data_IF_135367900344
#
_entry.id   IF_135367900344
#
_cell.length_a   1.000
_cell.length_b   1.000
_cell.length_c   1.000
_cell.angle_alpha   90.00
_cell.angle_beta   90.00
_cell.angle_gamma   90.00
#
_symmetry.space_group_name_H-M   'P 1'
#
loop_
_entity.id
_entity.type
_entity.pdbx_description
1 polymer ?
#
# COMPACT_ATOMS: atom_id res chain seq x y z
N UNK A 1 -26.40 12.45 -3.74
CA UNK A 1 -26.55 12.91 -5.24
C UNK A 1 -24.73 12.41 -5.24
N UNK A 2 -23.93 13.70 -4.78
CA UNK A 2 -22.77 14.03 -5.14
C UNK A 2 -21.74 12.90 -4.85
N UNK A 3 -22.03 11.93 -3.60
CA UNK A 3 -21.29 10.66 -3.14
C UNK A 3 -21.41 9.50 -4.45
N UNK A 4 -22.34 9.47 -4.83
CA UNK A 4 -22.63 8.04 -5.51
C UNK A 4 -21.74 8.60 -7.17
N UNK A 5 -21.73 9.70 -7.65
CA UNK A 5 -21.06 10.35 -8.60
C UNK A 5 -19.12 10.46 -8.42
N UNK A 6 -19.39 10.77 -7.78
CA UNK A 6 -17.64 10.31 -7.21
C UNK A 6 -17.52 9.02 -6.54
N UNK A 7 -18.46 7.93 -6.58
CA UNK A 7 -17.59 7.00 -6.40
C UNK A 7 -17.94 6.05 -7.63
N UNK A 8 -18.49 6.35 -8.86
CA UNK A 8 -18.58 6.01 -9.99
C UNK A 8 -17.04 6.17 -10.54
N UNK A 9 -17.20 7.72 -10.41
CA UNK A 9 -15.82 8.46 -11.59
C UNK A 9 -14.46 7.66 -10.64
N UNK A 10 -14.62 7.16 -9.36
CA UNK A 10 -13.24 6.42 -8.88
C UNK A 10 -13.27 5.40 -9.39
N UNK A 11 -14.23 4.41 -9.52
CA UNK A 11 -14.26 3.13 -10.39
C UNK A 11 -13.85 2.77 -11.67
N UNK A 12 -14.76 4.31 -12.20
CA UNK A 12 -13.86 3.95 -13.52
C UNK A 12 -12.54 3.93 -13.78
N UNK A 13 -12.21 5.35 -12.90
CA UNK A 13 -10.35 5.79 -12.98
C UNK A 13 -9.74 4.21 -12.25
N UNK A 14 -10.18 3.88 -11.54
CA UNK A 14 -9.45 2.54 -11.41
C UNK A 14 -9.55 1.46 -12.25
N UNK A 15 -10.52 1.24 -13.10
CA UNK A 15 -10.37 0.18 -13.95
C UNK A 15 -9.39 0.58 -15.20
N UNK A 16 -8.71 2.10 -15.51
CA UNK A 16 -7.79 2.24 -16.31
C UNK A 16 -6.53 2.31 -15.66
N UNK A 17 -6.61 2.83 -14.38
CA UNK A 17 -5.23 2.73 -13.60
C UNK A 17 -4.38 1.54 -13.98
N UNK A 18 -4.32 0.20 -13.79
CA UNK A 18 -3.42 -0.70 -14.23
C UNK A 18 -2.77 -0.51 -16.02
N UNK A 19 -3.81 -0.34 -16.78
CA UNK A 19 -3.25 -0.26 -17.96
C UNK A 19 -2.03 0.96 -18.55
N UNK A 20 -2.58 2.16 -18.15
CA UNK A 20 -1.97 3.27 -17.94
C UNK A 20 -0.91 3.17 -16.93
N UNK A 21 -0.51 2.66 -15.98
CA UNK A 21 0.73 2.48 -15.38
C UNK A 21 1.44 1.12 -16.25
N UNK A 22 1.19 0.04 -16.73
CA UNK A 22 2.31 -0.69 -17.80
C UNK A 22 2.70 0.42 -18.66
N UNK A 23 2.10 0.72 -19.38
CA UNK A 23 2.27 1.57 -20.66
C UNK A 23 3.43 2.46 -20.03
N UNK A 24 3.38 3.25 -18.84
CA UNK A 24 4.20 4.39 -18.66
C UNK A 24 5.62 3.36 -17.81
N UNK A 25 5.24 2.55 -17.47
CA UNK A 25 6.47 1.66 -16.65
C UNK A 25 7.32 1.45 -18.12
N UNK A 26 7.21 0.79 -19.23
CA UNK A 26 7.35 0.11 -20.33
C UNK A 26 8.04 1.72 -20.98
N UNK A 27 7.32 2.92 -20.73
CA UNK A 27 7.94 4.46 -21.76
C UNK A 27 9.12 4.54 -21.18
N UNK A 28 9.74 4.68 -19.33
CA UNK A 28 10.13 5.05 -18.70
C UNK A 28 11.68 3.82 -18.45
N UNK A 29 11.43 2.33 -19.43
CA UNK A 29 12.36 1.41 -18.62
C UNK A 29 11.78 0.88 -17.51
N UNK A 30 10.86 1.17 -16.51
CA UNK A 30 10.54 -0.03 -15.22
C UNK A 30 10.14 -0.82 -15.39
N UNK A 31 10.53 -1.60 -14.67
CA UNK A 31 9.39 -2.87 -14.39
C UNK A 31 7.93 -2.77 -13.85
N UNK A 32 7.18 -3.40 -14.34
CA UNK A 32 5.64 -3.25 -13.74
C UNK A 32 5.62 -3.03 -12.13
N UNK A 33 6.58 -4.57 -11.75
CA UNK A 33 6.35 -4.36 -10.27
C UNK A 33 6.72 -2.68 -9.94
N UNK A 34 8.32 -2.53 -9.64
CA UNK A 34 8.66 -1.08 -9.74
C UNK A 34 7.54 -0.17 -9.70
N UNK A 35 6.94 -0.13 -11.14
CA UNK A 35 6.19 0.77 -11.04
C UNK A 35 5.09 0.48 -10.01
N UNK A 36 4.57 -0.71 -9.86
CA UNK A 36 3.91 -0.89 -9.30
C UNK A 36 3.42 -0.45 -8.18
N UNK A 37 4.61 -1.39 -7.55
CA UNK A 37 4.92 -1.02 -5.73
C UNK A 37 4.63 0.34 -5.46
N UNK A 38 5.72 1.38 -6.70
CA UNK A 38 5.78 3.02 -5.76
C UNK A 38 4.06 3.75 -6.07
N UNK A 39 4.19 3.76 -7.77
CA UNK A 39 3.26 4.85 -8.23
C UNK A 39 1.94 4.04 -8.44
N UNK A 40 1.65 2.92 -8.64
CA UNK A 40 0.17 2.54 -8.08
C UNK A 40 -0.34 2.66 -6.55
N UNK A 41 0.56 1.69 -6.00
CA UNK A 41 0.29 1.85 -4.74
C UNK A 41 -0.03 3.36 -3.94
N UNK A 42 1.02 4.17 -4.33
CA UNK A 42 0.76 5.37 -4.23
C UNK A 42 -0.87 5.99 -3.80
N UNK A 43 -0.79 6.21 -5.50
CA UNK A 43 -2.40 6.25 -6.44
C UNK A 43 -3.55 5.42 -5.42
N UNK A 44 -3.75 4.42 -4.93
CA UNK A 44 -4.91 3.52 -4.79
C UNK A 44 -4.49 4.18 -3.16
N UNK A 45 -3.55 4.45 -2.47
CA UNK A 45 -3.33 4.68 -1.00
C UNK A 45 -3.92 6.19 -0.75
N UNK A 46 -4.07 7.23 -1.50
CA UNK A 46 -4.31 8.51 -1.76
C UNK A 46 -5.37 8.78 -0.72
N UNK A 47 -6.75 7.79 -1.00
CA UNK A 47 -7.86 8.44 -0.69
C UNK A 47 -7.69 8.04 0.92
N UNK A 48 -6.91 6.90 1.51
CA UNK A 48 -6.53 6.42 2.72
C UNK A 48 -6.13 7.49 4.01
N UNK A 49 -4.85 8.19 2.80
CA UNK A 49 -3.81 9.42 3.36
C UNK A 49 -4.85 10.38 3.91
N UNK A 50 -6.11 10.86 3.05
CA UNK A 50 -6.62 11.98 3.29
C UNK A 50 -7.27 11.45 4.62
N UNK A 51 -8.35 10.38 4.41
CA UNK A 51 -8.90 9.93 5.21
C UNK A 51 -8.49 9.52 7.18
N UNK A 52 -7.55 9.02 7.09
CA UNK A 52 -6.52 9.07 8.16
C UNK A 52 -6.01 10.32 9.06
N UNK A 53 -5.18 11.09 8.09
CA UNK A 53 -5.11 12.95 8.65
C UNK A 53 -6.26 13.60 9.14
N UNK A 54 -7.53 13.86 8.14
CA UNK A 54 -8.50 14.20 8.31
C UNK A 54 -9.31 14.04 9.90
N UNK A 55 -9.31 11.89 10.42
CA UNK A 55 -9.60 12.02 11.28
C UNK A 55 -8.51 12.45 13.11
N UNK A 56 -6.96 12.19 11.83
CA UNK A 56 -5.53 12.67 13.05
C UNK A 56 -6.10 13.75 13.48
N UNK A 57 -7.00 14.94 12.55
CA UNK A 57 -6.96 16.31 12.73
C UNK A 57 -7.79 16.50 13.72
N UNK A 58 -9.04 15.63 13.76
CA UNK A 58 -10.14 15.71 14.68
C UNK A 58 -9.82 15.09 15.73
N UNK A 59 -8.67 14.61 16.14
CA UNK A 59 -8.42 13.83 17.63
C UNK A 59 -9.29 12.42 17.49
N UNK A 60 -9.61 11.98 16.43
CA UNK A 60 -9.80 10.43 16.21
C UNK A 60 -8.72 9.59 15.91
N UNK A 61 -7.80 9.61 16.79
CA UNK A 61 -6.64 8.37 16.43
C UNK A 61 -7.32 7.24 16.46
N UNK A 62 -7.89 6.61 16.58
CA UNK A 62 -8.18 5.37 17.11
C UNK A 62 -8.58 4.93 15.73
N UNK A 63 -9.59 5.94 14.79
CA UNK A 63 -10.50 5.76 13.77
C UNK A 63 -9.19 6.01 12.74
N UNK A 64 -8.22 6.85 12.62
CA UNK A 64 -7.14 6.94 11.75
C UNK A 64 -6.12 5.72 11.46
N UNK A 65 -5.94 5.14 12.86
CA UNK A 65 -5.22 3.47 12.76
C UNK A 65 -5.66 2.57 12.48
N UNK A 66 -7.19 2.15 13.03
CA UNK A 66 -8.23 1.94 12.39
C UNK A 66 -8.43 1.83 10.81
N UNK A 67 -7.94 2.69 10.06
CA UNK A 67 -8.54 2.90 8.96
C UNK A 67 -6.92 2.41 8.20
N UNK A 68 -6.41 2.82 8.72
CA UNK A 68 -4.67 2.12 7.90
C UNK A 68 -4.97 0.30 7.93
N UNK A 69 -4.76 0.10 9.62
CA UNK A 69 -4.99 -1.52 9.50
C UNK A 69 -5.91 -1.82 8.73
N UNK A 70 -6.93 -2.10 8.91
CA UNK A 70 -7.92 -2.32 7.90
C UNK A 70 -7.70 -2.14 6.35
N UNK A 71 -7.38 -0.83 6.14
CA UNK A 71 -7.37 -1.33 4.45
C UNK A 71 -6.19 -2.37 3.95
N UNK A 72 -4.82 -2.67 4.88
CA UNK A 72 -4.27 -3.37 4.50
C UNK A 72 -4.86 -4.78 4.82
N UNK A 73 -5.51 -5.12 5.83
CA UNK A 73 -6.26 -6.14 5.64
C UNK A 73 -7.45 -6.62 4.49
N UNK A 74 -8.27 -5.56 3.74
CA UNK A 74 -8.75 -5.51 2.93
C UNK A 74 -7.98 -5.95 1.94
N UNK A 75 -6.72 -5.42 1.58
CA UNK A 75 -5.99 -5.65 0.13
C UNK A 75 -5.60 -6.79 -0.09
N UNK A 76 -5.44 -7.66 0.95
CA UNK A 76 -4.73 -9.13 1.11
C UNK A 76 -5.89 -9.77 0.91
N UNK A 77 -7.49 -9.21 1.59
CA UNK A 77 -8.43 -10.06 1.69
C UNK A 77 -8.96 -10.36 -0.28
N UNK A 78 -8.55 -9.14 -0.69
CA UNK A 78 -9.17 -8.99 -2.45
C UNK A 78 -7.96 -9.88 -3.27
N UNK A 79 -6.22 -10.04 -3.21
CA UNK A 79 -5.92 -11.10 -3.45
C UNK A 79 -7.06 -12.25 -3.27
N UNK A 80 -7.17 -13.15 -2.19
CA UNK A 80 -8.09 -14.21 -2.27
C UNK A 80 -9.23 -13.99 -2.97
N UNK A 81 -10.09 -13.34 -3.31
CA UNK A 81 -11.24 -12.62 -4.10
C UNK A 81 -10.73 -12.80 -5.20
N UNK A 82 -9.96 -12.51 -5.39
CA UNK A 82 -9.01 -12.45 -7.12
C UNK A 82 -8.50 -13.57 -7.57
N UNK A 83 -8.03 -14.41 -6.62
CA UNK A 83 -7.78 -15.65 -7.43
C UNK A 83 -9.02 -17.08 -7.10
N UNK A 84 -10.16 -16.41 -6.57
CA UNK A 84 -11.10 -17.47 -7.10
C UNK A 84 -11.67 -16.97 -8.24
N UNK A 85 -11.43 -15.85 -9.04
CA UNK A 85 -11.76 -15.27 -10.50
C UNK A 85 -11.16 -15.50 -11.38
N UNK A 86 -9.79 -16.24 -11.22
CA UNK A 86 -8.72 -16.21 -11.81
C UNK A 86 -8.44 -17.38 -12.52
N UNK A 87 -8.48 -17.78 -13.72
CA UNK A 87 -9.21 -19.22 -14.42
C UNK A 87 -7.99 -19.81 -14.85
N UNK A 88 -7.13 -18.99 -15.17
CA UNK A 88 -5.58 -19.93 -15.61
C UNK A 88 -4.58 -20.73 -14.46
N UNK A 89 -5.03 -21.09 -13.28
CA UNK A 89 -4.19 -21.71 -12.52
C UNK A 89 -4.28 -20.58 -10.90
N UNK A 90 -3.02 -20.80 -9.69
CA UNK A 90 -2.76 -19.90 -9.05
C UNK A 90 -2.56 -18.74 -9.29
N UNK A 91 -2.79 -17.32 -9.21
CA UNK A 91 -1.73 -16.40 -9.16
C UNK A 91 -1.31 -16.42 -8.79
N UNK A 92 -0.33 -16.96 -7.80
CA UNK A 92 1.11 -17.37 -7.40
C UNK A 92 2.61 -18.02 -8.47
N UNK A 93 1.78 -18.65 -9.10
CA UNK A 93 2.55 -19.43 -10.26
C UNK A 93 3.00 -18.00 -11.05
N UNK A 94 1.88 -17.19 -11.72
CA UNK A 94 2.04 -16.54 -12.44
C UNK A 94 2.76 -14.98 -12.26
N UNK A 95 2.88 -14.97 -11.10
CA UNK A 95 3.77 -13.24 -10.22
C UNK A 95 4.98 -13.60 -10.66
N UNK A 96 5.31 -12.40 -11.48
CA UNK A 96 6.79 -11.88 -11.45
C UNK A 96 7.66 -12.10 -9.92
N UNK A 97 8.84 -13.00 -10.12
CA UNK A 97 9.83 -13.13 -8.71
C UNK A 97 9.86 -11.95 -8.06
N UNK A 98 10.14 -10.84 -9.26
CA UNK A 98 10.85 -9.46 -8.74
C UNK A 98 9.16 -8.85 -7.22
N UNK A 99 7.93 -9.47 -7.87
CA UNK A 99 7.12 -9.34 -6.53
C UNK A 99 7.26 -9.70 -5.34
N UNK A 100 8.54 -11.06 -5.33
CA UNK A 100 9.05 -11.16 -3.91
C UNK A 100 9.40 -10.11 -2.58
N UNK A 101 9.84 -9.10 -3.81
CA UNK A 101 10.05 -7.80 -2.72
C UNK A 101 9.46 -6.95 -2.45
N UNK A 102 8.21 -6.64 -3.01
CA UNK A 102 7.11 -6.04 -2.72
C UNK A 102 6.71 -6.36 -1.40
N UNK A 103 6.09 -8.28 -1.50
CA UNK A 103 5.97 -8.25 -0.27
C UNK A 103 6.62 -8.51 0.72
N UNK A 104 8.08 -8.75 0.68
CA UNK A 104 8.93 -8.96 1.47
C UNK A 104 9.10 -7.48 2.35
N UNK A 105 9.20 -6.84 1.82
CA UNK A 105 8.89 -5.25 2.67
C UNK A 105 7.69 -4.71 3.10
N UNK A 106 6.60 -5.37 2.48
CA UNK A 106 5.02 -5.08 3.21
C UNK A 106 4.89 -5.90 4.55
N UNK A 107 5.64 -6.72 4.66
CA UNK A 107 5.78 -7.79 5.35
C UNK A 107 6.46 -7.94 6.89
N UNK A 108 7.39 -7.09 6.37
CA UNK A 108 8.91 -6.13 7.60
C UNK A 108 8.18 -4.96 7.75
N UNK A 109 7.39 -4.11 7.32
CA UNK A 109 6.99 -2.66 7.31
C UNK A 109 5.24 -3.25 8.53
N UNK A 110 4.51 -4.25 8.30
CA UNK A 110 3.75 -4.88 8.86
C UNK A 110 4.08 -5.43 10.48
N UNK A 111 5.29 -6.03 10.33
CA UNK A 111 6.01 -6.34 11.35
C UNK A 111 6.74 -5.25 12.77
N UNK A 112 7.01 -4.47 11.71
CA UNK A 112 7.66 -3.36 12.91
C UNK A 112 6.26 -2.61 13.19
N UNK A 113 5.01 -1.93 12.64
CA UNK A 113 4.20 -1.66 13.49
C UNK A 113 3.55 -2.40 14.37
N UNK A 114 3.07 -3.72 14.22
CA UNK A 114 2.69 -4.65 15.32
C UNK A 114 3.62 -4.42 16.60
N UNK A 115 4.69 -4.84 16.31
CA UNK A 115 6.00 -4.62 17.60
C UNK A 115 5.59 -3.03 17.95
N UNK A 116 5.85 -2.13 17.62
CA UNK A 116 5.34 -0.18 17.71
C UNK A 116 3.95 -0.60 18.45
N UNK A 117 3.08 -1.35 17.73
CA UNK A 117 1.56 -1.48 19.10
C UNK A 117 2.19 -2.73 20.43
N UNK A 118 3.00 -3.53 20.27
CA UNK A 118 3.14 -4.23 21.76
C UNK A 118 3.53 -3.57 22.25
N UNK A 119 4.95 -3.15 22.38
CA UNK A 119 5.76 -1.96 23.04
C UNK A 119 5.13 -1.10 23.50
N UNK A 120 4.18 -0.48 22.99
CA UNK A 120 3.25 0.82 23.13
C UNK A 120 4.44 2.19 23.30
N UNK A 121 4.91 2.23 22.82
CA UNK A 121 6.33 3.42 22.50
C UNK A 121 5.93 4.31 23.75
N UNK A 122 6.59 4.46 24.53
CA UNK A 122 6.30 5.42 25.89
C UNK A 122 7.76 6.44 25.35
N UNK A 123 8.41 6.26 24.55
CA UNK A 123 9.11 7.99 24.63
C UNK A 123 9.56 8.29 23.01
N UNK A 124 8.57 9.20 23.01
CA UNK A 124 8.86 10.71 22.03
C UNK A 124 10.36 11.18 22.42
N UNK A 125 11.68 10.83 21.94
CA UNK A 125 12.55 11.89 21.67
C UNK A 125 12.61 12.49 21.41
N UNK A 126 12.22 12.68 19.46
CA UNK A 126 11.97 13.62 18.58
C UNK A 126 10.30 13.42 18.44
N UNK A 127 10.22 14.72 17.67
CA UNK A 127 8.70 14.67 17.00
C UNK A 127 7.79 13.87 16.37
N UNK A 128 9.29 12.45 16.12
CA UNK A 128 8.49 11.07 15.45
C UNK A 128 8.49 9.94 16.78
N UNK A 129 8.30 8.72 16.81
CA UNK A 129 8.60 7.84 17.17
C UNK A 129 9.44 6.74 16.10
N UNK A 130 10.40 6.07 17.21
CA UNK A 130 11.40 5.69 16.71
C UNK A 130 10.85 4.37 15.63
N UNK A 131 9.93 3.85 15.61
CA UNK A 131 8.72 2.63 14.80
C UNK A 131 8.28 3.49 13.53
N UNK A 132 7.75 5.03 13.40
CA UNK A 132 7.82 5.41 12.39
C UNK A 132 8.93 5.96 11.66
N UNK A 133 10.34 6.27 12.20
CA UNK A 133 11.93 6.64 11.56
C UNK A 133 11.83 4.97 10.87
N UNK A 134 12.25 3.74 11.45
CA UNK A 134 12.11 2.48 11.11
C UNK A 134 11.54 2.27 10.06
N UNK A 135 10.01 2.65 9.72
CA UNK A 135 9.30 2.37 8.70
C UNK A 135 9.17 3.17 7.58
N UNK A 136 9.73 4.31 7.38
CA UNK A 136 10.45 5.39 6.77
C UNK A 136 11.54 4.69 6.33
N UNK A 137 12.57 4.60 6.94
CA UNK A 137 13.46 3.62 6.29
C UNK A 137 13.78 2.31 5.45
N UNK A 138 12.86 1.60 6.02
CA UNK A 138 12.55 0.34 5.11
C UNK A 138 11.85 1.03 3.97
N UNK A 139 10.84 1.52 3.91
CA UNK A 139 10.39 1.85 2.58
C UNK A 139 10.77 2.47 1.58
N UNK A 140 11.86 3.08 2.19
CA UNK A 140 13.03 3.90 1.19
C UNK A 140 14.11 2.41 0.79
N UNK A 141 14.29 2.37 1.72
CA UNK A 141 15.34 0.75 1.12
C UNK A 141 14.60 -0.17 0.24
N UNK A 142 13.26 -0.39 0.36
CA UNK A 142 12.68 -1.31 -0.11
C UNK A 142 12.44 -0.68 -1.34
N UNK A 143 12.01 0.55 -1.83
CA UNK A 143 11.95 1.20 -3.08
C UNK A 143 13.41 1.16 -3.94
N UNK A 144 14.74 1.84 -2.88
CA UNK A 144 16.14 1.54 -3.62
C UNK A 144 16.22 -0.31 -4.51
N UNK A 145 15.97 -1.03 -3.73
CA UNK A 145 16.16 -2.49 -3.89
C UNK A 145 14.82 -2.98 -5.20
N UNK A 146 13.81 -2.42 -4.84
CA UNK A 146 12.57 -2.57 -6.21
C UNK A 146 13.29 -2.11 -7.64
N UNK A 147 13.95 -1.05 -7.65
CA UNK A 147 14.29 -0.18 -8.79
C UNK A 147 15.59 -0.62 -9.08
N UNK A 148 16.44 -1.29 -8.44
CA UNK A 148 17.37 -1.83 -9.11
C UNK A 148 18.02 -3.13 -9.43
N UNK A 149 16.54 -3.41 -9.11
CA UNK A 149 16.29 -5.02 -9.91
C UNK A 149 16.55 -4.94 -11.95
#
# INVERSE_FOLDING_TARGET
FKYGINAVIIILSSTFLPKVSKDIAHLYGFTETSFGTLFVALSTSLPEIAVSLAAAKMNMITISVANLLGSNIFNIFILAVDDIFYTKGSIFEHMDYNNLWSGGIAVLMTATVILGLIYRAEKKRLRLAYESIALIMIYFTGIIIIFSL
#
